data_IF_352260335328
#
_entry.id   IF_352260335328
#
_cell.length_a   1.000
_cell.length_b   1.000
_cell.length_c   1.000
_cell.angle_alpha   90.00
_cell.angle_beta   90.00
_cell.angle_gamma   90.00
#
_symmetry.space_group_name_H-M   'P 1'
#
loop_
_entity.id
_entity.type
_entity.pdbx_description
1 polymer ?
#
# COMPACT_ATOMS: atom_id res chain seq x y z
N UNK A 1 -8.17 27.33 -8.12
CA UNK A 1 -8.71 25.77 -8.36
C UNK A 1 -7.83 25.07 -7.89
N UNK A 2 -7.99 24.11 -7.18
CA UNK A 2 -7.19 22.92 -6.52
C UNK A 2 -7.28 22.16 -6.94
N UNK A 3 -5.99 21.53 -6.95
CA UNK A 3 -4.95 20.15 -7.46
C UNK A 3 -5.36 19.02 -6.26
N UNK A 4 -5.33 17.48 -6.79
CA UNK A 4 -5.50 17.05 -6.23
C UNK A 4 -4.21 16.88 -5.64
N UNK A 5 -4.12 16.24 -4.36
CA UNK A 5 -2.86 15.38 -3.82
C UNK A 5 -2.86 14.41 -3.66
N UNK A 6 -1.99 13.05 -4.03
CA UNK A 6 -2.51 11.77 -3.63
C UNK A 6 -0.88 11.52 -2.92
N UNK A 7 -1.35 11.23 -1.43
CA UNK A 7 0.27 10.75 -0.14
C UNK A 7 -0.34 9.44 -0.14
N UNK A 8 0.90 8.07 -0.23
CA UNK A 8 0.93 6.74 -0.05
C UNK A 8 1.89 6.95 0.62
N UNK A 9 1.58 5.26 1.46
CA UNK A 9 2.52 5.10 1.94
C UNK A 9 2.62 3.41 2.05
N UNK A 10 3.69 2.36 1.79
CA UNK A 10 3.72 1.09 1.94
C UNK A 10 4.63 0.49 3.31
N UNK A 11 4.39 -1.04 3.01
CA UNK A 11 5.27 -2.18 4.44
C UNK A 11 5.48 -2.56 3.58
N UNK A 12 6.79 -3.08 3.95
CA UNK A 12 7.56 -4.27 3.02
C UNK A 12 7.44 -5.44 4.13
N UNK A 13 7.62 -6.89 3.96
CA UNK A 13 7.59 -7.74 4.95
C UNK A 13 8.47 -8.23 5.17
N UNK A 14 9.57 -7.96 4.31
CA UNK A 14 11.33 -8.41 4.71
C UNK A 14 12.15 -7.63 4.08
N UNK A 15 13.47 -8.19 3.76
CA UNK A 15 14.62 -7.68 3.45
C UNK A 15 14.42 -7.68 1.83
N UNK A 16 13.47 -8.57 1.50
CA UNK A 16 13.28 -8.24 -0.36
C UNK A 16 12.52 -6.93 -0.51
N UNK A 17 13.42 -6.33 -1.43
CA UNK A 17 12.42 -4.24 -1.46
C UNK A 17 11.58 -5.07 -1.81
N UNK A 18 10.68 -6.11 -2.86
CA UNK A 18 9.76 -6.67 -3.70
C UNK A 18 8.67 -6.67 -2.90
N UNK A 19 8.96 -7.29 -1.57
CA UNK A 19 7.98 -8.27 -0.55
C UNK A 19 6.72 -7.00 -0.31
N UNK A 20 6.43 -5.72 -0.81
CA UNK A 20 5.20 -5.03 -0.57
C UNK A 20 3.96 -5.66 -0.04
N UNK A 21 3.82 -5.29 1.22
CA UNK A 21 2.71 -6.38 2.34
C UNK A 21 1.56 -5.55 2.40
N UNK A 22 1.58 -4.25 2.19
CA UNK A 22 0.48 -3.46 2.59
C UNK A 22 0.63 -1.52 1.97
N UNK A 23 -0.29 -1.04 1.69
CA UNK A 23 -0.32 0.16 0.70
C UNK A 23 -1.24 1.23 1.54
N UNK A 24 -1.62 2.22 1.64
CA UNK A 24 -2.42 3.26 2.21
C UNK A 24 -2.39 4.09 1.38
N UNK A 25 -3.08 4.53 1.00
CA UNK A 25 -3.43 5.90 -0.20
C UNK A 25 -4.43 7.10 0.56
N UNK A 26 -4.06 8.05 0.50
CA UNK A 26 -4.67 9.18 0.95
C UNK A 26 -4.87 10.56 -0.25
N UNK A 27 -6.39 10.65 -0.90
CA UNK A 27 -6.55 11.75 -1.28
C UNK A 27 -6.75 13.10 -0.70
N UNK A 28 -6.07 14.45 -1.21
CA UNK A 28 -6.75 15.66 -0.31
C UNK A 28 -6.80 16.35 -1.58
N UNK A 29 -7.62 17.34 -1.72
CA UNK A 29 -8.23 18.64 -2.35
C UNK A 29 -8.84 19.62 -1.38
N UNK A 30 -8.57 20.59 -1.88
CA UNK A 30 -8.88 21.78 -0.87
C UNK A 30 -8.38 21.88 0.01
N UNK A 31 -7.36 21.11 0.94
CA UNK A 31 -6.81 21.12 2.22
C UNK A 31 -7.68 19.99 3.30
N UNK A 32 -8.50 19.59 2.57
CA UNK A 32 -9.50 18.27 2.83
C UNK A 32 -8.80 16.90 2.67
N UNK A 33 -9.09 16.01 3.54
CA UNK A 33 -9.27 14.45 2.87
C UNK A 33 -10.78 14.16 2.09
N UNK A 34 -10.37 13.80 0.83
CA UNK A 34 -11.73 13.29 0.26
C UNK A 34 -11.47 11.71 0.03
N UNK A 35 -10.48 11.67 0.14
CA UNK A 35 -10.55 9.66 0.09
C UNK A 35 -9.33 9.06 1.30
N UNK A 36 -9.53 7.76 1.28
CA UNK A 36 -8.67 6.65 2.08
C UNK A 36 -8.92 5.45 1.34
N UNK A 37 -7.56 4.72 1.44
CA UNK A 37 -7.97 3.56 0.70
C UNK A 37 -6.51 2.81 1.13
N UNK A 38 -6.53 1.62 1.97
CA UNK A 38 -5.74 0.86 2.56
C UNK A 38 -6.19 -0.57 2.20
N UNK A 39 -5.16 -1.63 1.70
CA UNK A 39 -5.47 -2.71 1.10
C UNK A 39 -3.98 -3.89 1.96
N UNK A 40 -3.48 -4.62 1.98
CA UNK A 40 -2.86 -5.63 2.37
C UNK A 40 -2.56 -6.00 1.13
N UNK A 41 -0.97 -6.42 0.99
CA UNK A 41 -0.78 -7.81 -0.51
C UNK A 41 0.25 -8.66 -0.28
N UNK A 42 -0.12 -9.59 -1.00
CA UNK A 42 0.66 -10.89 -1.45
C UNK A 42 1.95 -10.63 -2.03
N UNK A 43 2.69 -10.92 -1.67
CA UNK A 43 4.25 -10.42 -1.98
C UNK A 43 4.78 -11.52 -2.71
N UNK A 44 5.25 -12.63 -3.33
CA UNK A 44 5.66 -12.94 -3.90
C UNK A 44 6.42 -14.07 -2.58
N UNK A 45 7.45 -13.32 -2.01
CA UNK A 45 8.52 -13.69 -0.70
C UNK A 45 8.08 -13.35 0.25
N UNK A 46 7.27 -14.28 0.94
CA UNK A 46 6.11 -14.57 2.11
C UNK A 46 7.51 -14.62 3.55
N UNK A 47 8.50 -14.94 3.80
CA UNK A 47 9.47 -14.98 4.52
C UNK A 47 8.97 -14.07 5.68
N UNK A 48 9.38 -14.37 7.10
CA UNK A 48 8.86 -13.12 8.08
C UNK A 48 10.40 -12.67 8.46
N UNK A 49 10.19 -11.68 8.67
CA UNK A 49 11.17 -11.27 9.27
C UNK A 49 10.89 -9.98 10.23
N UNK A 50 11.64 -10.25 11.80
CA UNK A 50 11.25 -10.63 12.69
C UNK A 50 11.32 -8.87 13.12
N UNK A 51 12.58 -7.93 12.53
CA UNK A 51 12.70 -6.62 12.60
C UNK A 51 11.29 -5.91 11.99
N UNK A 52 10.87 -6.30 11.11
CA UNK A 52 9.72 -5.40 9.75
C UNK A 52 8.43 -5.50 10.60
N UNK A 53 8.34 -7.12 11.34
CA UNK A 53 7.10 -7.33 11.91
C UNK A 53 6.79 -6.22 13.10
N UNK A 54 8.24 -6.11 13.99
CA UNK A 54 7.64 -5.17 15.10
C UNK A 54 7.28 -3.82 14.78
N UNK A 55 7.53 -3.45 13.51
CA UNK A 55 7.22 -2.02 12.80
C UNK A 55 5.93 -2.37 12.36
N UNK A 56 5.25 -3.31 11.40
CA UNK A 56 3.94 -2.52 10.88
C UNK A 56 3.18 -4.31 11.25
N UNK A 57 3.37 -5.45 11.93
CA UNK A 57 2.98 -6.52 13.22
C UNK A 57 2.06 -7.14 12.01
N UNK A 58 2.63 -7.32 10.46
CA UNK A 58 1.77 -8.40 9.30
C UNK A 58 2.27 -9.10 9.51
N UNK A 59 1.73 -10.37 9.43
CA UNK A 59 2.23 -11.59 9.44
C UNK A 59 1.90 -12.43 8.31
N UNK A 60 3.01 -13.12 8.08
CA UNK A 60 2.93 -13.88 6.24
C UNK A 60 1.43 -14.86 6.45
N UNK A 61 0.99 -15.55 7.54
CA UNK A 61 -0.08 -16.06 6.96
C UNK A 61 -1.19 -14.90 6.40
N UNK A 62 -1.69 -13.88 7.34
CA UNK A 62 -2.51 -12.70 7.17
C UNK A 62 -2.63 -12.35 5.95
N UNK A 63 -1.75 -12.62 4.98
CA UNK A 63 -1.51 -12.49 3.38
C UNK A 63 -1.67 -13.36 2.40
N UNK A 64 -2.00 -14.91 2.59
CA UNK A 64 -1.83 -15.33 2.16
C UNK A 64 -3.21 -15.95 0.83
N UNK A 65 -4.27 -15.12 1.42
CA UNK A 65 -5.31 -14.91 0.61
C UNK A 65 -5.63 -13.66 0.65
N UNK A 66 -4.60 -12.46 0.17
CA UNK A 66 -5.17 -11.39 -0.04
C UNK A 66 -4.34 -11.60 -1.76
N UNK A 67 -4.77 -10.12 -2.44
CA UNK A 67 -4.40 -9.72 -3.82
C UNK A 67 -2.89 -9.52 -4.14
N UNK A 68 -2.49 -10.12 -5.17
CA UNK A 68 -1.07 -9.74 -5.42
C UNK A 68 -0.99 -8.34 -5.85
N UNK A 69 0.05 -7.93 -6.11
CA UNK A 69 0.38 -6.30 -6.58
C UNK A 69 -0.66 -5.96 -7.74
N UNK A 70 0.10 -6.83 -8.96
CA UNK A 70 -0.80 -6.56 -9.88
C UNK A 70 -2.25 -6.54 -9.93
N UNK A 71 -2.93 -7.45 -9.08
CA UNK A 71 -4.50 -7.43 -8.60
C UNK A 71 -4.82 -5.89 -8.44
N UNK A 72 -4.14 -5.60 -6.51
CA UNK A 72 -4.42 -4.30 -6.44
C UNK A 72 -4.08 -3.13 -7.56
N UNK A 73 -3.02 -3.10 -8.04
CA UNK A 73 -2.61 -2.10 -9.00
C UNK A 73 -3.97 -1.60 -9.74
N UNK A 74 -4.55 -2.27 -10.37
CA UNK A 74 -6.01 -2.12 -11.31
C UNK A 74 -7.05 -1.56 -10.35
N UNK A 75 -7.34 -2.36 -8.76
CA UNK A 75 -7.85 -1.05 -8.39
C UNK A 75 -7.48 0.68 -7.74
N UNK A 76 -5.68 0.77 -7.67
CA UNK A 76 -5.38 1.33 -7.20
C UNK A 76 -4.60 2.64 -8.25
N UNK A 77 -4.59 2.32 -9.74
CA UNK A 77 -3.97 3.14 -10.47
C UNK A 77 -4.66 4.22 -10.77
N UNK A 78 -6.00 4.57 -10.65
CA UNK A 78 -6.47 5.73 -10.95
C UNK A 78 -6.21 6.80 -9.80
N UNK A 79 -5.78 6.53 -8.69
CA UNK A 79 -5.37 7.47 -7.29
C UNK A 79 -4.37 8.25 -7.73
N UNK A 80 -3.08 7.83 -8.78
CA UNK A 80 -1.96 8.21 -9.56
C UNK A 80 -2.21 9.18 -10.75
N UNK A 81 -3.17 9.29 -11.12
CA UNK A 81 -3.70 9.66 -12.34
C UNK A 81 -4.27 11.41 -12.61
N UNK A 82 -3.88 12.43 -12.92
CA UNK A 82 -4.28 13.61 -12.61
C UNK A 82 -3.89 13.72 -11.31
N UNK A 83 -2.81 13.99 -10.99
CA UNK A 83 -2.49 14.41 -9.19
C UNK A 83 -1.08 14.46 -9.34
N UNK A 84 -1.09 15.29 -8.14
CA UNK A 84 0.44 15.31 -7.45
C UNK A 84 0.91 14.40 -6.54
N UNK A 85 1.64 13.78 -6.58
CA UNK A 85 2.39 12.53 -5.95
C UNK A 85 3.35 12.86 -4.64
#
# INVERSE_FOLDING_TARGET
>A
MSEKITVFDIEVLNQDPASLCAIGIVEIQNQEVISTYYALVKPKNLSFDSYRYKIHQIRPQSLYKEKTFGEVWKDIHHYFENTIV
#
